data_IF_973398554660
#
_entry.id   IF_973398554660
#
_cell.length_a   1.000
_cell.length_b   1.000
_cell.length_c   1.000
_cell.angle_alpha   90.00
_cell.angle_beta   90.00
_cell.angle_gamma   90.00
#
_symmetry.space_group_name_H-M   'P 1'
#
loop_
_entity.id
_entity.type
_entity.pdbx_description
1 polymer ?
#
# COMPACT_ATOMS: atom_id res chain seq x y z
N UNK A 1 4.81 15.09 -9.60
CA UNK A 1 5.74 14.48 -8.52
C UNK A 1 6.47 13.51 -9.61
N UNK A 2 7.40 12.73 -9.22
CA UNK A 2 8.42 12.40 -10.00
C UNK A 2 8.82 11.30 -9.49
N UNK A 3 8.93 10.14 -9.99
CA UNK A 3 9.57 8.72 -9.49
C UNK A 3 10.86 8.77 -9.99
N UNK A 4 12.49 8.63 -9.59
CA UNK A 4 13.48 7.74 -10.26
C UNK A 4 13.96 6.79 -10.17
N UNK A 5 14.15 5.67 -10.51
CA UNK A 5 14.76 4.12 -10.22
C UNK A 5 16.41 4.51 -9.92
N UNK A 6 16.89 3.85 -9.04
CA UNK A 6 18.24 4.14 -8.44
C UNK A 6 18.99 3.22 -8.09
N UNK A 7 20.18 3.06 -7.58
CA UNK A 7 21.52 2.59 -7.17
C UNK A 7 21.38 1.04 -6.30
N UNK A 8 22.94 0.72 -7.18
CA UNK A 8 23.16 -0.42 -6.61
C UNK A 8 23.10 -0.51 -4.87
N UNK A 9 22.14 -1.21 -3.46
CA UNK A 9 22.61 -1.40 -2.56
C UNK A 9 21.51 -0.20 -2.17
N UNK A 10 20.62 -0.06 -2.35
CA UNK A 10 19.41 0.96 -1.69
C UNK A 10 18.75 -0.31 -0.95
N UNK A 11 17.80 -0.89 -0.23
CA UNK A 11 16.67 -1.28 0.28
C UNK A 11 15.36 -1.55 -0.66
N UNK A 12 15.35 -0.75 -1.28
CA UNK A 12 14.30 -0.82 -2.14
C UNK A 12 14.47 0.77 -3.37
N UNK A 13 15.14 0.54 -4.69
CA UNK A 13 15.84 1.44 -5.18
C UNK A 13 14.84 2.74 -6.15
N UNK A 14 14.01 3.10 -5.45
CA UNK A 14 13.07 4.17 -6.22
C UNK A 14 12.93 5.90 -4.91
N UNK A 15 12.83 6.63 -5.73
CA UNK A 15 12.97 7.82 -5.18
C UNK A 15 11.86 8.67 -5.74
N UNK A 16 11.16 9.36 -4.63
CA UNK A 16 9.91 10.46 -5.26
C UNK A 16 10.62 11.53 -4.85
N UNK A 17 10.02 12.77 -5.80
CA UNK A 17 10.79 14.27 -5.32
C UNK A 17 8.77 14.76 -5.86
N UNK A 18 8.62 15.56 -4.94
CA UNK A 18 7.29 16.57 -5.16
C UNK A 18 8.01 18.17 -6.27
N UNK A 19 7.14 18.23 -7.08
CA UNK A 19 7.49 19.88 -7.88
C UNK A 19 6.17 20.43 -7.25
N UNK A 20 6.61 21.82 -7.20
CA UNK A 20 5.10 22.76 -6.90
C UNK A 20 4.97 23.22 -8.12
N UNK A 21 4.30 23.61 -8.72
CA UNK A 21 3.92 24.15 -10.45
C UNK A 21 3.22 25.29 -10.06
N UNK A 22 3.19 26.35 -11.26
CA UNK A 22 2.34 27.50 -10.86
C UNK A 22 0.56 26.71 -11.23
N UNK A 23 -0.06 27.59 -10.63
CA UNK A 23 -1.26 26.93 -10.92
C UNK A 23 -2.29 27.55 -12.31
N UNK A 24 -1.43 28.91 -12.66
CA UNK A 24 -2.07 29.33 -14.00
C UNK A 24 -1.46 29.10 -14.84
N UNK A 25 -0.12 28.17 -15.04
CA UNK A 25 0.56 27.99 -16.18
C UNK A 25 0.55 26.20 -16.47
N UNK A 26 0.88 25.94 -14.89
CA UNK A 26 1.16 24.46 -14.51
C UNK A 26 2.36 23.96 -14.74
N UNK A 27 3.44 25.07 -14.97
CA UNK A 27 4.75 24.99 -15.23
C UNK A 27 5.15 24.77 -13.85
N UNK A 28 6.61 23.53 -13.80
CA UNK A 28 7.72 23.82 -12.53
C UNK A 28 8.04 25.47 -12.27
N UNK A 29 7.79 25.54 -10.82
CA UNK A 29 8.45 26.75 -10.48
C UNK A 29 10.06 26.87 -10.57
N UNK A 30 10.70 27.54 -10.12
CA UNK A 30 12.23 27.84 -10.82
C UNK A 30 12.84 27.01 -9.60
N UNK A 31 13.58 26.60 -9.93
CA UNK A 31 15.05 25.21 -8.76
C UNK A 31 14.77 25.39 -7.28
N UNK A 32 14.20 26.72 -6.62
CA UNK A 32 14.38 26.31 -5.14
C UNK A 32 13.02 26.17 -4.70
N UNK A 33 12.35 25.53 -5.19
CA UNK A 33 10.80 25.41 -4.87
C UNK A 33 10.45 23.68 -5.30
N UNK A 34 11.81 22.73 -5.63
CA UNK A 34 11.74 21.31 -5.33
C UNK A 34 11.74 21.08 -3.79
N UNK A 35 10.74 20.42 -3.49
CA UNK A 35 10.78 19.57 -2.39
C UNK A 35 12.27 18.53 -2.27
N UNK A 36 12.49 18.27 -1.03
CA UNK A 36 13.78 17.04 -0.59
C UNK A 36 12.92 15.84 -1.29
N UNK A 37 13.90 15.15 -1.83
CA UNK A 37 13.94 13.52 -2.38
C UNK A 37 13.63 12.51 -0.94
N UNK A 38 12.36 12.30 -1.14
CA UNK A 38 12.22 11.03 -0.73
C UNK A 38 12.40 9.45 -0.96
N UNK A 39 13.23 8.73 -0.34
CA UNK A 39 13.97 7.49 -1.25
C UNK A 39 13.36 6.55 -0.11
N UNK A 40 13.56 5.10 -1.09
CA UNK A 40 13.02 4.09 -0.23
C UNK A 40 11.54 3.83 -0.42
N UNK A 41 10.88 4.20 -1.11
CA UNK A 41 9.21 4.18 -1.30
C UNK A 41 8.80 3.41 -2.27
N UNK A 42 7.65 3.03 -2.42
CA UNK A 42 6.90 3.02 -3.07
C UNK A 42 5.88 3.56 -3.74
N UNK A 43 5.67 4.30 -3.10
CA UNK A 43 4.54 5.45 -3.58
C UNK A 43 5.08 7.18 -2.39
N UNK A 44 3.92 7.79 -2.54
CA UNK A 44 4.16 9.19 -1.92
C UNK A 44 2.31 9.66 -2.25
N UNK A 45 1.75 10.33 -1.42
CA UNK A 45 -0.24 10.22 -1.43
C UNK A 45 0.06 11.70 -0.61
N UNK A 46 -0.16 12.74 -1.57
CA UNK A 46 -0.22 14.28 -0.80
C UNK A 46 -1.56 14.15 -0.13
N UNK A 47 -1.26 14.26 1.01
CA UNK A 47 -2.80 14.61 1.67
C UNK A 47 -3.09 15.88 1.77
N UNK A 48 -2.36 16.72 1.74
CA UNK A 48 -2.26 18.19 2.08
C UNK A 48 -1.45 19.23 2.26
N UNK A 49 -1.77 20.23 2.62
CA UNK A 49 -0.49 21.51 3.33
C UNK A 49 -1.22 22.24 4.41
N UNK A 50 0.43 22.39 5.09
CA UNK A 50 0.39 22.50 6.41
C UNK A 50 0.14 24.16 6.69
N UNK A 51 -0.27 24.70 7.39
CA UNK A 51 -0.45 26.58 7.70
C UNK A 51 1.16 27.13 7.38
N UNK A 52 1.89 26.56 7.82
CA UNK A 52 3.47 26.87 7.18
C UNK A 52 3.86 26.74 5.74
N UNK A 53 3.07 26.13 4.86
CA UNK A 53 3.39 25.87 3.41
C UNK A 53 4.14 24.66 3.07
N UNK A 54 4.14 23.58 4.52
CA UNK A 54 4.71 22.16 3.82
C UNK A 54 3.75 21.39 3.26
N UNK A 55 3.58 20.57 2.40
CA UNK A 55 3.38 19.51 2.22
C UNK A 55 3.02 18.25 2.71
N UNK A 56 1.86 17.70 3.63
CA UNK A 56 1.93 16.54 4.16
C UNK A 56 1.44 15.40 3.17
N UNK A 57 2.50 14.18 3.67
CA UNK A 57 2.46 13.36 3.03
C UNK A 57 2.55 11.99 3.12
N UNK A 58 1.64 11.15 2.62
CA UNK A 58 1.88 9.61 3.38
C UNK A 58 3.15 8.93 2.24
N UNK A 59 3.48 8.33 3.13
CA UNK A 59 5.12 8.11 2.35
C UNK A 59 4.84 6.29 2.81
N UNK A 60 5.12 5.43 1.72
CA UNK A 60 4.41 4.23 1.70
C UNK A 60 5.79 3.23 1.61
N UNK A 61 6.10 2.57 2.76
CA UNK A 61 6.96 1.78 2.26
C UNK A 61 7.13 0.61 1.92
N UNK A 62 8.03 -0.07 1.21
CA UNK A 62 7.54 -0.97 0.50
C UNK A 62 7.45 -2.59 1.32
N UNK A 63 6.60 -3.79 1.11
CA UNK A 63 7.03 -5.02 1.74
C UNK A 63 8.44 -5.70 1.44
N UNK A 64 8.90 -6.02 2.26
CA UNK A 64 10.47 -6.78 1.64
C UNK A 64 10.54 -7.46 0.27
N UNK A 65 11.76 -7.06 -0.71
CA UNK A 65 11.60 -7.85 -1.41
C UNK A 65 10.41 -7.67 -2.75
N UNK A 66 9.88 -6.76 -2.46
CA UNK A 66 8.46 -6.43 -3.49
C UNK A 66 9.38 -5.81 -4.92
N UNK A 67 9.21 -5.88 -6.17
CA UNK A 67 9.96 -5.32 -6.89
C UNK A 67 8.98 -4.19 -7.41
N UNK A 68 10.59 -2.96 -7.99
CA UNK A 68 10.55 -1.85 -8.01
C UNK A 68 9.94 -1.92 -9.26
N UNK A 69 8.30 -1.26 -9.37
CA UNK A 69 7.86 -0.85 -10.48
C UNK A 69 7.66 0.61 -10.61
N UNK A 70 7.71 0.91 -12.20
CA UNK A 70 7.70 2.41 -12.32
C UNK A 70 6.35 2.60 -12.90
N UNK A 71 6.37 3.83 -12.90
CA UNK A 71 5.13 4.72 -13.68
C UNK A 71 5.49 4.80 -15.06
N UNK A 72 6.66 3.78 -15.97
CA UNK A 72 7.19 3.43 -17.14
C UNK A 72 6.29 2.16 -17.28
N UNK A 73 6.05 1.32 -16.23
CA UNK A 73 5.80 0.19 -16.50
C UNK A 73 4.16 -0.10 -17.30
N UNK A 74 4.16 -0.68 -18.41
CA UNK A 74 2.80 -0.43 -19.58
C UNK A 74 1.82 -0.63 -18.46
N UNK A 75 0.35 -0.07 -18.45
CA UNK A 75 -0.85 -0.16 -17.80
C UNK A 75 -1.48 -1.79 -17.72
N UNK A 76 -0.71 -2.24 -18.97
CA UNK A 76 -1.30 -3.93 -18.92
C UNK A 76 -0.37 -4.72 -18.27
N UNK A 77 0.90 -3.96 -17.51
CA UNK A 77 1.34 -4.90 -16.05
C UNK A 77 0.87 -4.30 -15.05
N UNK A 78 0.29 -3.58 -15.16
CA UNK A 78 0.13 -2.78 -13.18
C UNK A 78 -1.14 -2.72 -13.25
N UNK A 79 -1.84 -3.62 -12.16
CA UNK A 79 -2.95 -4.25 -11.66
C UNK A 79 -3.38 -2.16 -11.39
N UNK A 80 -5.10 -1.93 -11.08
CA UNK A 80 -5.65 -0.77 -10.90
C UNK A 80 -5.54 -1.11 -9.18
N UNK A 81 -5.50 -1.88 -8.62
CA UNK A 81 -4.50 -1.92 -7.24
C UNK A 81 -3.09 -1.21 -6.89
N UNK A 82 -2.14 -1.39 -8.03
CA UNK A 82 -0.99 -0.71 -7.92
C UNK A 82 -0.93 0.41 -8.42
N UNK A 83 -2.05 0.96 -8.65
CA UNK A 83 -2.02 2.43 -9.30
C UNK A 83 -2.94 3.46 -8.14
N UNK A 84 -3.74 2.58 -7.28
CA UNK A 84 -4.71 3.35 -6.56
C UNK A 84 -4.04 3.70 -5.48
N UNK A 85 -3.02 2.33 -5.01
CA UNK A 85 -2.11 2.11 -3.62
C UNK A 85 -2.92 1.95 -2.86
N UNK A 86 -4.07 0.88 -3.37
CA UNK A 86 -4.89 0.48 -2.06
C UNK A 86 -4.45 -1.33 -1.48
N UNK A 87 -3.62 -1.89 -2.56
CA UNK A 87 -2.80 -3.22 -2.08
C UNK A 87 -2.17 -2.87 -0.88
N UNK A 88 -2.15 -3.59 0.39
CA UNK A 88 -1.64 -3.88 1.64
C UNK A 88 -0.43 -4.76 1.24
N UNK A 89 0.02 -5.54 0.45
CA UNK A 89 0.47 -6.70 0.14
C UNK A 89 1.97 -6.06 -0.44
N UNK A 90 2.00 -4.98 -0.90
CA UNK A 90 3.01 -4.10 -1.59
C UNK A 90 3.40 -3.05 -0.38
N UNK A 91 3.13 -2.84 0.61
CA UNK A 91 3.00 -1.23 1.65
C UNK A 91 2.79 -1.95 3.52
N UNK A 92 4.28 -2.04 3.71
CA UNK A 92 4.63 -2.74 5.06
C UNK A 92 4.01 -1.48 6.03
N UNK A 93 4.25 -0.66 5.66
CA UNK A 93 4.28 0.66 6.69
C UNK A 93 3.65 1.86 5.75
N UNK A 94 3.25 2.61 6.49
CA UNK A 94 3.10 3.98 6.48
C UNK A 94 3.96 5.09 7.17
N UNK A 95 4.25 6.40 6.89
CA UNK A 95 5.00 7.37 7.62
C UNK A 95 4.21 8.85 6.94
N UNK A 96 3.74 9.28 7.90
CA UNK A 96 3.19 10.77 7.55
C UNK A 96 4.30 11.98 7.71
N UNK A 97 4.85 12.86 6.72
CA UNK A 97 5.57 13.43 6.61
C UNK A 97 4.84 14.81 6.38
N UNK A 98 5.55 15.87 6.81
CA UNK A 98 5.93 17.20 6.34
C UNK A 98 6.82 17.35 5.88
N UNK A 99 7.02 17.96 4.61
CA UNK A 99 7.87 18.32 3.63
C UNK A 99 8.08 19.76 2.90
N UNK A 100 8.94 20.03 3.86
CA UNK A 100 9.42 22.03 3.11
C UNK A 100 11.24 22.13 3.23
N UNK A 101 11.40 23.06 3.44
CA UNK A 101 13.13 22.89 3.52
C UNK A 101 13.82 21.31 3.69
N UNK A 102 13.35 20.72 4.65
CA UNK A 102 13.58 19.30 4.87
C UNK A 102 12.18 18.71 5.09
N UNK A 103 12.66 17.64 5.84
CA UNK A 103 11.43 16.29 6.27
C UNK A 103 11.20 16.16 7.87
N UNK A 104 10.27 16.61 8.32
CA UNK A 104 9.68 16.28 9.16
C UNK A 104 8.93 14.83 9.82
N UNK A 105 9.15 13.79 10.53
CA UNK A 105 7.19 13.12 10.78
C UNK A 105 6.52 13.56 11.76
N UNK A 106 5.74 13.71 11.21
CA UNK A 106 4.49 13.71 11.92
C UNK A 106 3.33 12.46 13.00
N UNK A 107 2.98 11.49 12.12
CA UNK A 107 2.66 10.27 12.27
C UNK A 107 3.76 8.99 12.01
N UNK A 108 3.75 8.40 12.69
CA UNK A 108 4.28 7.27 12.02
C UNK A 108 3.64 5.54 12.05
N UNK A 109 3.56 4.92 11.56
CA UNK A 109 2.29 3.59 11.86
C UNK A 109 3.67 2.23 11.75
N UNK A 110 4.14 1.52 12.03
CA UNK A 110 5.45 0.61 12.03
C UNK A 110 4.41 -0.52 11.57
N UNK A 111 4.81 -1.91 10.58
CA UNK A 111 4.39 -2.91 10.24
C UNK A 111 3.17 -3.03 10.31
N UNK A 112 2.41 -2.68 9.48
CA UNK A 112 0.91 -3.08 9.21
C UNK A 112 -0.19 -2.54 10.13
N UNK A 113 0.11 -1.64 10.76
CA UNK A 113 -0.50 -1.29 12.26
C UNK A 113 -1.80 0.21 11.44
N UNK A 114 -1.22 0.61 10.42
CA UNK A 114 -1.90 1.46 9.44
C UNK A 114 -3.20 1.00 8.56
N UNK A 115 -4.00 0.91 9.10
CA UNK A 115 -5.43 0.28 8.37
C UNK A 115 -6.22 1.31 7.31
N UNK A 116 -6.12 2.71 7.68
CA UNK A 116 -6.52 3.94 6.89
C UNK A 116 -5.82 5.40 7.06
N UNK A 117 -5.27 5.68 6.14
CA UNK A 117 -5.01 7.60 6.52
C UNK A 117 -6.75 8.27 5.95
N UNK A 118 -7.68 9.04 6.80
CA UNK A 118 -8.33 10.21 5.91
C UNK A 118 -7.80 11.39 5.89
N UNK A 119 -7.95 11.96 5.26
CA UNK A 119 -8.33 13.10 5.83
C UNK A 119 -9.18 14.49 5.21
N UNK A 120 -9.55 14.58 6.50
CA UNK A 120 -10.74 15.35 6.86
C UNK A 120 -10.71 17.07 7.18
N UNK A 121 -9.57 17.40 6.29
CA UNK A 121 -9.69 18.71 6.91
C UNK A 121 -10.84 19.79 6.62
N UNK A 122 -11.99 20.03 6.28
CA UNK A 122 -13.37 20.62 6.14
C UNK A 122 -14.32 19.89 6.93
N UNK A 123 -14.08 18.72 7.29
CA UNK A 123 -14.82 18.53 8.53
C UNK A 123 -14.61 18.73 10.21
N UNK A 124 -12.84 18.78 10.03
CA UNK A 124 -12.69 19.21 11.30
C UNK A 124 -12.57 20.45 11.34
N UNK A 125 -12.62 20.93 10.27
CA UNK A 125 -13.05 22.44 10.64
C UNK A 125 -14.39 23.03 10.79
N UNK A 126 -15.55 22.10 10.57
CA UNK A 126 -16.71 22.12 10.91
C UNK A 126 -17.44 21.35 11.82
N UNK A 127 -16.42 20.51 12.81
CA UNK A 127 -16.54 19.79 13.51
C UNK A 127 -17.27 18.57 13.38
N UNK A 128 -17.38 18.06 12.50
CA UNK A 128 -18.07 16.91 11.80
C UNK A 128 -17.50 15.84 12.19
N UNK A 129 -17.87 14.46 12.74
CA UNK A 129 -17.45 13.35 13.42
C UNK A 129 -18.32 11.92 12.49
N UNK A 130 -17.60 11.26 11.56
CA UNK A 130 -18.27 9.97 11.53
C UNK A 130 -17.65 8.85 12.53
N UNK A 131 -18.03 7.87 12.56
CA UNK A 131 -17.73 6.83 13.18
C UNK A 131 -17.03 6.14 11.58
N UNK A 132 -15.72 5.69 12.11
CA UNK A 132 -15.33 4.51 11.29
C UNK A 132 -15.69 3.44 10.98
N UNK A 133 -15.81 3.17 9.44
CA UNK A 133 -16.26 1.67 8.54
C UNK A 133 -15.03 1.34 8.74
N UNK A 134 -14.98 -0.01 9.27
CA UNK A 134 -13.58 -0.62 8.99
C UNK A 134 -14.36 -1.91 7.57
N UNK A 135 -13.43 -1.97 6.79
CA UNK A 135 -14.19 -3.09 5.62
C UNK A 135 -14.46 -4.19 6.65
N UNK A 136 -15.97 -4.56 5.89
CA UNK A 136 -16.50 -5.33 6.49
C UNK A 136 -15.86 -6.60 6.21
N UNK A 137 -14.96 -7.52 6.48
CA UNK A 137 -14.45 -8.73 6.03
C UNK A 137 -15.15 -9.56 5.29
N UNK A 138 -14.36 -10.54 4.18
CA UNK A 138 -14.38 -10.97 3.54
C UNK A 138 -16.15 -11.68 3.52
N UNK A 139 -17.27 -11.69 2.29
CA UNK A 139 -18.17 -11.95 2.15
C UNK A 139 -18.84 -13.19 2.60
N UNK A 140 -19.92 -13.32 2.54
CA UNK A 140 -19.87 -14.42 3.14
C UNK A 140 -20.14 -15.28 2.28
N UNK A 141 -20.31 -15.19 1.03
CA UNK A 141 -20.34 -16.12 -0.63
C UNK A 141 -18.32 -16.38 -0.55
N UNK A 142 -17.77 -15.49 0.04
CA UNK A 142 -16.38 -16.15 -0.21
C UNK A 142 -15.87 -16.74 0.97
N UNK A 143 -16.79 -16.37 2.22
CA UNK A 143 -16.57 -17.70 3.70
C UNK A 143 -16.63 -18.90 2.93
N UNK A 144 -18.06 -18.76 2.23
CA UNK A 144 -18.85 -20.13 1.84
C UNK A 144 -17.71 -21.03 0.55
N UNK A 145 -16.62 -20.19 -0.50
CA UNK A 145 -16.39 -20.52 -1.10
C UNK A 145 -15.09 -21.41 -0.54
N UNK A 146 -14.31 -20.56 0.33
CA UNK A 146 -13.44 -21.22 1.33
C UNK A 146 -13.25 -22.65 2.04
N UNK A 147 -14.78 -22.76 2.97
CA UNK A 147 -15.23 -23.76 3.41
C UNK A 147 -15.49 -24.68 2.14
N UNK A 148 -15.84 -24.63 1.22
CA UNK A 148 -16.41 -25.75 0.14
C UNK A 148 -15.05 -26.23 0.06
N UNK A 149 -14.12 -25.39 -0.22
CA UNK A 149 -12.65 -25.99 -0.56
C UNK A 149 -12.04 -26.73 0.50
N UNK A 150 -11.77 -26.55 1.35
CA UNK A 150 -11.64 -27.04 2.84
C UNK A 150 -12.09 -28.74 3.04
N UNK A 151 -13.49 -28.70 2.82
CA UNK A 151 -14.16 -30.14 3.32
C UNK A 151 -13.65 -30.72 1.92
N UNK A 152 -14.06 -30.13 0.48
CA UNK A 152 -13.46 -31.27 -0.52
C UNK A 152 -11.70 -31.78 -0.40
N UNK A 153 -11.18 -31.16 -0.04
CA UNK A 153 -9.50 -31.76 0.32
C UNK A 153 -9.76 -32.54 1.39
N UNK A 154 -10.28 -32.56 2.37
CA UNK A 154 -10.60 -33.08 3.73
C UNK A 154 -11.10 -34.41 3.02
N UNK A 155 -12.30 -34.15 1.98
CA UNK A 155 -12.46 -35.49 1.62
C UNK A 155 -11.81 -36.45 0.60
N UNK A 156 -11.18 -36.22 0.08
CA UNK A 156 -10.30 -36.56 -0.97
C UNK A 156 -9.20 -37.15 -0.19
N UNK A 157 -8.46 -36.56 0.83
CA UNK A 157 -7.68 -37.59 1.81
C UNK A 157 -8.10 -38.19 2.70
N UNK A 158 -9.92 -38.39 2.86
CA UNK A 158 -10.13 -39.54 3.58
C UNK A 158 -10.34 -40.72 2.76
N UNK A 159 -10.49 -40.39 1.15
CA UNK A 159 -11.11 -41.36 0.34
C UNK A 159 -9.35 -42.25 -0.43
N UNK A 160 -8.64 -41.82 -0.23
CA UNK A 160 -7.25 -41.59 -0.29
C UNK A 160 -6.46 -42.74 1.03
N UNK A 161 -7.62 -43.11 2.01
CA UNK A 161 -6.71 -43.72 3.20
C UNK A 161 -8.01 -45.09 3.44
N UNK A 162 -8.04 -45.79 2.69
CA UNK A 162 -8.38 -47.31 2.84
C UNK A 162 -7.04 -48.42 2.83
N UNK A 163 -7.16 -49.04 4.05
CA UNK A 163 -6.11 -49.94 4.03
C UNK A 163 -6.73 -51.32 3.17
N UNK A 164 -5.56 -51.27 2.29
CA UNK A 164 -5.50 -53.03 1.46
C UNK A 164 -5.87 -54.10 3.01
N UNK A 165 -6.56 -54.70 3.22
CA UNK A 165 -6.88 -55.74 3.81
C UNK A 165 -6.52 -57.19 3.38
N UNK A 166 -4.88 -57.63 3.66
CA UNK A 166 -4.24 -58.76 3.20
C UNK A 166 -5.17 -59.60 4.17
N UNK A 167 -5.34 -60.73 3.42
CA UNK A 167 -5.26 -62.35 3.87
C UNK A 167 -5.60 -62.76 5.13
N UNK A 168 -6.70 -63.62 5.27
CA UNK A 168 -6.39 -64.56 6.41
C UNK A 168 -7.49 -66.07 5.61
N UNK A 169 -6.84 -66.93 4.91
CA UNK A 169 -7.21 -68.46 4.82
C UNK A 169 -7.41 -68.97 5.88
N UNK A 170 -8.12 -70.41 5.58
CA UNK A 170 -7.96 -71.57 6.35
C UNK A 170 -7.66 -72.69 6.19
N UNK A 171 -7.28 -73.91 7.35
CA UNK A 171 -6.54 -75.23 6.43
C UNK A 171 -7.72 -75.99 5.72
#
# INVERSE_FOLDING_TARGET
MRQRRCCAGDAYPSRWQLTVVDPATGEPRPAASALPELPGLIGVRLLGWSPSGEAVVAALHPEPDSPVVGFDTAADTLSLAHVQFTDSQWVRAVTVLAVGAGTRTLLTAPDQEMLSVDVADQLIAGGRQRDGQPPDGLSPRLTAIGIGVAAALVRERRVQREPEVSGHGPF
#
